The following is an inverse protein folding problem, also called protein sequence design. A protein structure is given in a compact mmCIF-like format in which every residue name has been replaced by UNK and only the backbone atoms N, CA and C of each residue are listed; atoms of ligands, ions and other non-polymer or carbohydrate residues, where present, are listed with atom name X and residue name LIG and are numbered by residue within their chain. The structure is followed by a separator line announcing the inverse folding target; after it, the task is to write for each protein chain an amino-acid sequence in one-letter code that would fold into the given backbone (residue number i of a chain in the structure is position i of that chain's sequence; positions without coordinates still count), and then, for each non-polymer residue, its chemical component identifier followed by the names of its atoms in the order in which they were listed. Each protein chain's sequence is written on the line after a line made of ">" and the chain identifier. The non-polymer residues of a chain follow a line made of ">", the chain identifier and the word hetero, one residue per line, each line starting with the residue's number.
data_IF_678394010039
#
_entry.id   IF_678394010039
#
_cell.length_a   1.000
_cell.length_b   1.000
_cell.length_c   1.000
_cell.angle_alpha   90.00
_cell.angle_beta   90.00
_cell.angle_gamma   90.00
#
_symmetry.space_group_name_H-M   'P 1'
#
loop_
_entity.id
_entity.type
_entity.pdbx_description
1 polymer ?
#
# COMPACT_ATOMS: atom_id res chain seq x y z
N UNK A 1 11.84 -3.25 11.06
CA UNK A 1 11.71 -4.24 9.65
C UNK A 1 11.42 -5.67 10.04
N UNK A 2 10.75 -5.95 8.76
CA UNK A 2 10.22 -7.34 8.86
C UNK A 2 10.96 -8.34 7.84
N UNK A 3 10.71 -9.90 8.08
CA UNK A 3 11.48 -10.73 7.58
C UNK A 3 10.65 -11.60 6.10
N UNK A 4 11.62 -11.94 5.24
CA UNK A 4 10.92 -12.43 3.90
C UNK A 4 10.22 -13.70 4.26
N UNK A 5 10.20 -14.37 5.57
CA UNK A 5 9.04 -15.31 6.14
C UNK A 5 8.03 -14.63 6.21
N UNK A 6 8.26 -13.41 7.23
CA UNK A 6 7.06 -13.06 7.48
C UNK A 6 6.07 -12.27 6.62
N UNK A 7 6.99 -11.94 5.39
CA UNK A 7 6.23 -11.26 4.16
C UNK A 7 5.41 -11.94 3.63
N UNK A 8 6.12 -13.21 2.83
CA UNK A 8 5.44 -14.33 2.07
C UNK A 8 4.25 -14.88 2.42
N UNK A 9 4.27 -15.04 4.21
CA UNK A 9 3.09 -15.42 4.84
C UNK A 9 1.92 -14.29 4.86
N UNK A 10 2.07 -13.65 5.46
CA UNK A 10 1.08 -12.15 4.86
C UNK A 10 0.54 -12.17 3.65
N UNK A 11 1.20 -12.12 2.36
CA UNK A 11 0.84 -11.98 1.28
C UNK A 11 0.16 -13.47 0.84
N UNK A 12 0.35 -14.16 1.25
CA UNK A 12 -0.03 -16.08 0.88
C UNK A 12 -1.48 -15.69 1.43
N UNK A 13 -1.70 -15.15 2.98
CA UNK A 13 -3.03 -15.27 3.82
C UNK A 13 -3.43 -13.98 2.69
N UNK A 14 -3.42 -12.97 2.37
CA UNK A 14 -4.41 -11.60 1.93
C UNK A 14 -4.61 -11.91 0.66
N UNK A 15 -4.11 -13.48 -0.15
CA UNK A 15 -4.67 -13.40 -1.38
C UNK A 15 -5.44 -14.78 -1.16
N UNK A 16 -5.35 -15.49 -0.10
CA UNK A 16 -6.23 -16.54 0.18
C UNK A 16 -7.94 -16.37 0.72
N UNK A 17 -7.24 -15.35 2.08
CA UNK A 17 -8.85 -14.53 1.41
C UNK A 17 -9.57 -13.66 1.16
N UNK A 18 -9.14 -13.27 -0.26
CA UNK A 18 -9.36 -12.55 -1.00
C UNK A 18 -10.27 -13.23 -2.10
N UNK A 19 -9.29 -14.89 -2.75
CA UNK A 19 -9.88 -15.84 -3.43
C UNK A 19 -11.17 -16.44 -2.55
N UNK A 20 -11.30 -16.56 -1.25
CA UNK A 20 -12.24 -17.65 -0.45
C UNK A 20 -13.79 -15.68 -0.50
N UNK A 21 -13.40 -14.82 -0.77
CA UNK A 21 -14.20 -13.64 -0.91
C UNK A 21 -15.15 -13.35 -2.41
N UNK A 22 -14.62 -14.73 -3.35
CA UNK A 22 -15.09 -14.60 -4.31
C UNK A 22 -14.32 -13.52 -5.70
N UNK A 23 -12.89 -13.02 -5.19
CA UNK A 23 -11.75 -12.26 -6.53
C UNK A 23 -11.61 -13.64 -7.16
N UNK A 24 -12.25 -13.41 -8.36
CA UNK A 24 -11.33 -14.43 -9.43
C UNK A 24 -10.41 -13.91 -9.77
N UNK A 25 -9.29 -14.77 -9.65
CA UNK A 25 -7.75 -14.72 -10.01
C UNK A 25 -7.11 -14.18 -10.85
N UNK A 26 -7.78 -13.27 -11.40
CA UNK A 26 -7.43 -12.38 -13.17
C UNK A 26 -6.55 -11.72 -13.27
N UNK A 27 -5.52 -11.80 -11.67
CA UNK A 27 -4.15 -10.80 -11.55
C UNK A 27 -4.68 -9.29 -11.11
N UNK A 28 -6.03 -8.61 -11.55
CA UNK A 28 -6.28 -7.25 -11.67
C UNK A 28 -6.31 -7.05 -10.49
N UNK A 29 -6.23 -7.72 -8.96
CA UNK A 29 -6.28 -7.29 -8.54
C UNK A 29 -5.35 -7.69 -7.13
N UNK A 30 -3.82 -8.21 -7.93
CA UNK A 30 -2.36 -8.77 -7.37
C UNK A 30 -2.08 -7.55 -6.53
N UNK A 31 -2.36 -6.36 -6.99
CA UNK A 31 -1.47 -5.22 -6.12
C UNK A 31 -2.38 -4.87 -4.95
N UNK A 32 -3.46 -5.18 -5.14
CA UNK A 32 -4.50 -4.87 -3.95
C UNK A 32 -3.88 -5.76 -3.05
N UNK A 33 -3.83 -6.83 -3.25
CA UNK A 33 -3.29 -8.16 -1.60
C UNK A 33 -2.36 -7.64 -1.84
N UNK A 34 -1.43 -7.50 -2.63
CA UNK A 34 0.23 -6.54 -1.95
C UNK A 34 0.16 -5.64 -0.97
N UNK A 35 -0.66 -4.71 -1.41
CA UNK A 35 -0.52 -3.43 -0.39
C UNK A 35 -0.89 -3.89 0.71
N UNK A 36 -2.31 -4.10 0.64
CA UNK A 36 -2.99 -4.86 2.22
C UNK A 36 -1.97 -5.73 3.07
N UNK A 37 -1.50 -6.70 2.29
CA UNK A 37 -0.23 -7.49 3.18
C UNK A 37 0.30 -6.70 3.76
N UNK A 38 1.25 -6.01 2.66
CA UNK A 38 2.25 -4.84 3.31
C UNK A 38 1.61 -3.45 4.41
N UNK A 39 0.70 -3.28 4.03
CA UNK A 39 -0.02 -1.94 5.31
C UNK A 39 -0.24 -2.81 6.67
N UNK A 40 -0.59 -4.32 6.38
CA UNK A 40 -0.90 -5.14 7.50
C UNK A 40 -0.04 -5.12 8.38
N UNK A 41 1.35 -5.55 7.93
CA UNK A 41 2.25 -6.31 8.29
C UNK A 41 3.05 -4.90 9.06
N UNK A 42 3.11 -3.78 8.02
CA UNK A 42 3.82 -2.99 8.71
C UNK A 42 3.13 -2.29 10.50
N UNK A 43 1.88 -2.24 10.12
CA UNK A 43 1.11 -1.80 11.90
C UNK A 43 1.32 -2.95 12.43
N UNK A 44 1.26 -4.37 11.96
CA UNK A 44 1.65 -5.40 13.06
C UNK A 44 3.23 -5.12 13.65
N UNK A 45 3.54 -4.61 13.21
CA UNK A 45 5.57 -4.74 13.50
C UNK A 45 5.40 -3.25 14.15
N UNK A 46 4.56 -2.36 14.32
CA UNK A 46 4.59 -0.75 14.84
C UNK A 46 5.47 -0.06 13.86
N UNK A 47 5.82 -0.18 12.75
CA UNK A 47 6.31 0.36 11.77
C UNK A 47 6.25 1.56 11.25
N UNK A 48 4.95 1.85 11.55
CA UNK A 48 3.81 2.53 10.78
C UNK A 48 2.27 2.23 11.34
N UNK A 49 1.15 3.10 11.39
CA UNK A 49 -0.17 3.01 11.88
C UNK A 49 -1.26 3.52 10.51
N UNK A 50 -2.47 3.23 10.59
CA UNK A 50 -3.20 3.49 9.45
C UNK A 50 -3.02 4.60 9.34
N UNK A 51 -2.75 6.02 9.93
CA UNK A 51 -3.19 7.19 10.33
C UNK A 51 -2.12 7.70 9.46
N UNK A 52 -0.64 7.49 9.93
CA UNK A 52 0.25 7.70 9.31
C UNK A 52 0.35 7.42 7.53
N UNK A 53 -0.58 5.99 6.84
CA UNK A 53 -0.34 5.62 5.89
C UNK A 53 -1.16 6.46 5.15
N UNK A 54 -2.37 6.78 5.46
CA UNK A 54 -3.39 7.34 5.17
C UNK A 54 -3.32 9.03 5.01
N UNK A 55 -2.62 10.08 5.64
CA UNK A 55 -1.76 11.27 5.52
C UNK A 55 -0.57 11.06 4.59
N UNK A 56 0.23 9.67 4.81
CA UNK A 56 1.17 10.16 3.28
C UNK A 56 0.57 9.59 2.16
N UNK A 57 -0.57 8.83 1.99
CA UNK A 57 -1.24 8.88 1.08
C UNK A 57 -1.85 10.43 0.11
N UNK A 58 -2.49 10.83 1.53
CA UNK A 58 -3.19 12.25 0.65
C UNK A 58 -2.05 13.12 0.54
N UNK A 59 -0.91 13.55 1.50
CA UNK A 59 -0.15 14.08 0.85
C UNK A 59 0.69 13.77 -0.62
N UNK A 60 0.93 12.32 -0.82
CA UNK A 60 1.07 11.96 -2.03
C UNK A 60 0.16 12.55 -3.10
N UNK A 61 -1.39 12.45 -2.57
CA UNK A 61 -1.98 12.96 -4.10
C UNK A 61 -2.29 14.27 -4.35
N UNK A 62 -1.83 15.19 -3.51
CA UNK A 62 -1.98 16.65 -3.25
C UNK A 62 -1.04 17.00 -4.21
N UNK A 63 0.91 16.32 -3.74
CA UNK A 63 1.88 16.83 -4.71
C UNK A 63 1.69 16.12 -5.97
N UNK A 64 1.24 15.21 -6.30
CA UNK A 64 0.93 14.44 -7.88
C UNK A 64 -0.14 15.92 -8.31
N UNK A 65 -1.08 16.35 -7.89
CA UNK A 65 -1.52 17.01 -8.46
C UNK A 65 -1.44 18.59 -9.04
N UNK A 66 -0.45 18.95 -7.82
CA UNK A 66 0.23 19.83 -7.61
C UNK A 66 1.59 20.11 -8.49
N UNK A 67 1.84 18.89 -9.37
CA UNK A 67 2.85 18.43 -10.20
C UNK A 67 2.41 18.51 -11.77
N UNK A 68 3.14 19.42 -12.67
CA UNK A 68 2.95 19.45 -13.72
C UNK A 68 3.37 17.99 -14.42
N UNK A 69 2.75 17.70 -15.31
CA UNK A 69 2.48 16.75 -16.51
C UNK A 69 4.14 16.59 -17.02
N UNK A 70 4.67 14.99 -16.83
CA UNK A 70 5.67 15.46 -17.59
C UNK A 70 7.00 15.40 -16.44
N UNK A 71 6.70 15.97 -15.42
CA UNK A 71 7.75 16.17 -13.96
C UNK A 71 8.03 15.65 -13.22
N UNK A 72 8.98 15.12 -12.52
CA UNK A 72 8.79 14.19 -11.31
C UNK A 72 8.15 14.64 -9.72
N UNK A 73 7.69 13.86 -9.27
CA UNK A 73 6.55 14.47 -8.16
C UNK A 73 7.23 14.19 -6.81
N UNK A 74 7.77 14.94 -6.52
CA UNK A 74 8.47 15.92 -5.41
C UNK A 74 7.02 15.96 -3.68
N UNK A 75 7.48 14.89 -2.97
CA UNK A 75 6.68 14.95 -2.03
C UNK A 75 6.28 16.47 -1.35
N UNK A 76 7.42 17.18 -1.01
CA UNK A 76 6.95 19.02 -0.72
C UNK A 76 5.93 19.44 -1.65
N UNK A 77 5.60 19.13 -2.80
CA UNK A 77 4.74 19.67 -3.46
C UNK A 77 3.30 19.81 -2.95
N UNK A 78 3.31 18.85 -1.83
CA UNK A 78 1.94 18.75 -1.22
C UNK A 78 1.87 20.26 -0.45
N UNK A 79 2.57 21.21 0.14
CA UNK A 79 2.32 22.14 0.62
C UNK A 79 2.30 23.52 -0.09
N UNK A 80 1.94 23.35 -1.43
CA UNK A 80 1.75 24.37 -2.41
C UNK A 80 0.21 23.91 -2.36
#
# INVERSE_FOLDING_TARGET
>A
MFTWEEWTSELSQAIGRAQTSGDPDLGNTYYRHWLYALEKLVTLKGLSDYQEIEERMANWRKAYRNTPHGSPVDLSANKK
#
